data_IF_603064412318
#
_entry.id   IF_603064412318
#
_cell.length_a   1.000
_cell.length_b   1.000
_cell.length_c   1.000
_cell.angle_alpha   90.00
_cell.angle_beta   90.00
_cell.angle_gamma   90.00
#
_symmetry.space_group_name_H-M   'P 1'
#
loop_
_entity.id
_entity.type
_entity.pdbx_description
1 polymer ?
#
# COMPACT_ATOMS: atom_id res chain seq x y z
N UNK A 1 9.49 18.22 -22.10
CA UNK A 1 9.94 19.65 -21.36
C UNK A 1 8.76 19.92 -20.63
N UNK A 2 8.79 19.58 -18.97
CA UNK A 2 7.61 19.46 -18.36
C UNK A 2 7.31 21.23 -17.79
N UNK A 3 6.08 21.80 -18.14
CA UNK A 3 5.92 22.92 -17.30
C UNK A 3 4.85 22.50 -16.06
N UNK A 4 5.41 23.72 -15.44
CA UNK A 4 5.54 23.58 -14.15
C UNK A 4 4.55 24.59 -14.17
N UNK A 5 3.11 24.70 -13.57
CA UNK A 5 2.35 25.34 -13.19
C UNK A 5 2.04 25.65 -11.78
N UNK A 6 2.38 26.10 -10.78
CA UNK A 6 1.70 26.18 -9.22
C UNK A 6 1.02 27.54 -9.69
N UNK A 7 0.27 26.92 -8.92
CA UNK A 7 -1.14 28.27 -8.77
C UNK A 7 -1.39 28.25 -7.00
N UNK A 8 -0.66 28.78 -5.81
CA UNK A 8 -0.84 29.09 -5.02
C UNK A 8 -2.28 28.93 -4.28
N UNK A 9 -2.91 28.07 -3.77
CA UNK A 9 -4.15 28.01 -3.32
C UNK A 9 -5.21 26.73 -3.59
N UNK A 10 -4.68 26.14 -5.04
CA UNK A 10 -5.60 25.65 -5.87
C UNK A 10 -4.45 24.75 -6.10
N UNK A 11 -4.00 23.48 -5.50
CA UNK A 11 -3.15 22.44 -5.75
C UNK A 11 -3.34 21.62 -6.91
N UNK A 12 -2.83 22.21 -8.07
CA UNK A 12 -3.09 21.00 -9.18
C UNK A 12 -1.87 19.83 -9.48
N UNK A 13 -2.77 18.85 -8.95
CA UNK A 13 -1.76 17.62 -8.80
C UNK A 13 -2.13 17.15 -10.54
N UNK A 14 -0.70 16.96 -11.18
CA UNK A 14 -0.82 15.94 -12.39
C UNK A 14 -0.70 14.50 -12.34
N UNK A 15 -1.74 14.28 -12.50
CA UNK A 15 -1.30 12.40 -12.85
C UNK A 15 -1.09 11.52 -14.27
N UNK A 16 -0.43 10.88 -14.36
CA UNK A 16 0.16 10.51 -16.04
C UNK A 16 -0.44 9.01 -16.02
N UNK A 17 -1.55 9.21 -16.83
CA UNK A 17 -2.26 8.21 -17.48
C UNK A 17 -1.83 7.81 -18.74
N UNK A 18 -1.35 6.98 -19.78
CA UNK A 18 -1.24 6.24 -20.74
C UNK A 18 -0.79 8.12 -21.85
N UNK A 19 0.09 8.49 -21.35
CA UNK A 19 0.63 10.09 -21.94
C UNK A 19 -0.36 11.14 -22.07
N UNK A 20 -1.56 11.55 -21.12
CA UNK A 20 -2.68 12.06 -21.24
C UNK A 20 -2.34 12.61 -19.60
N UNK A 21 -2.67 13.86 -19.89
CA UNK A 21 -2.46 14.72 -18.00
C UNK A 21 -3.90 14.85 -17.98
N UNK A 22 -4.66 14.42 -16.73
CA UNK A 22 -5.31 14.56 -16.27
C UNK A 22 -5.67 15.26 -14.75
N UNK A 23 -6.41 16.41 -14.98
CA UNK A 23 -6.88 17.14 -14.00
C UNK A 23 -7.86 16.80 -12.91
N UNK A 24 -7.49 16.19 -11.33
CA UNK A 24 -8.50 16.29 -10.52
C UNK A 24 -8.50 17.34 -8.91
N UNK A 25 -9.55 17.68 -8.78
CA UNK A 25 -10.05 18.01 -7.33
C UNK A 25 -10.23 16.77 -6.70
N UNK A 26 -9.42 16.04 -5.72
CA UNK A 26 -9.48 15.01 -5.03
C UNK A 26 -9.93 15.63 -3.72
N UNK A 27 -10.21 15.07 -2.46
CA UNK A 27 -10.71 15.10 -1.23
C UNK A 27 -8.99 14.98 -0.70
N UNK A 28 -7.98 15.40 0.08
CA UNK A 28 -7.22 15.54 0.96
C UNK A 28 -7.70 14.46 2.09
N UNK A 29 -6.72 13.67 3.15
CA UNK A 29 -7.44 13.37 4.17
C UNK A 29 -6.72 11.74 4.52
N UNK A 30 -7.05 11.18 5.77
CA UNK A 30 -7.15 9.93 6.21
C UNK A 30 -8.10 9.40 5.68
N UNK A 31 -7.79 8.20 5.41
CA UNK A 31 -8.50 6.87 5.91
C UNK A 31 -8.17 5.45 6.54
N UNK A 32 -9.35 5.01 7.22
CA UNK A 32 -9.17 3.85 7.81
C UNK A 32 -9.78 2.61 7.97
N UNK A 33 -9.14 1.41 7.51
CA UNK A 33 -9.94 0.29 7.55
C UNK A 33 -9.79 -1.31 7.91
N UNK A 34 -10.49 -1.19 8.63
CA UNK A 34 -10.51 -3.21 9.77
C UNK A 34 -10.95 -3.97 8.60
N UNK A 35 -10.03 -4.82 7.81
CA UNK A 35 -9.92 -5.85 7.14
C UNK A 35 -10.49 -7.48 8.09
N UNK A 36 -11.64 -7.89 8.45
CA UNK A 36 -11.31 -9.10 9.15
C UNK A 36 -12.24 -9.84 8.26
N UNK A 37 -11.92 -9.81 7.14
CA UNK A 37 -12.74 -11.39 6.27
C UNK A 37 -11.13 -12.37 6.16
N UNK A 38 -11.51 -13.43 5.87
CA UNK A 38 -10.77 -14.47 5.92
C UNK A 38 -9.70 -14.10 4.36
N UNK A 39 -10.28 -13.70 3.37
CA UNK A 39 -9.72 -12.92 2.31
C UNK A 39 -10.19 -11.76 1.92
N UNK A 40 -9.71 -11.07 0.92
CA UNK A 40 -10.46 -9.40 0.27
C UNK A 40 -9.04 -8.63 -0.72
N UNK A 41 -9.60 -7.97 -1.34
CA UNK A 41 -8.71 -6.98 -1.74
C UNK A 41 -9.23 -5.97 -1.59
N UNK A 42 -7.71 -4.93 -1.31
CA UNK A 42 -7.89 -3.07 -1.17
C UNK A 42 -6.63 -2.57 -2.08
N UNK A 43 -7.03 -1.38 -2.19
CA UNK A 43 -6.07 -0.58 -3.65
C UNK A 43 -6.11 0.60 -2.52
N UNK A 44 -4.65 1.94 -3.60
CA UNK A 44 -5.02 2.99 -3.12
C UNK A 44 -6.01 3.75 -3.33
N UNK A 45 -6.52 5.04 -3.35
CA UNK A 45 -7.88 5.43 -3.63
C UNK A 45 -7.40 5.65 -4.80
N UNK A 46 -9.09 5.61 -5.94
CA UNK A 46 -8.79 5.71 -6.92
C UNK A 46 -8.24 4.46 -8.83
N UNK A 47 -7.51 4.10 -7.58
CA UNK A 47 -6.63 3.02 -8.30
C UNK A 47 -8.09 2.06 -9.12
N UNK A 48 -7.75 2.00 -10.68
CA UNK A 48 -6.22 2.21 -11.33
C UNK A 48 -5.99 3.43 -11.89
N UNK A 49 -6.71 4.74 -11.26
CA UNK A 49 -6.53 5.96 -11.70
C UNK A 49 -5.56 6.37 -10.32
N UNK A 50 -5.39 7.79 -10.84
CA UNK A 50 -3.88 7.83 -10.04
C UNK A 50 -4.74 8.70 -8.25
N UNK A 51 -4.02 8.20 -7.20
CA UNK A 51 -4.18 8.28 -5.74
C UNK A 51 -4.30 9.90 -5.97
N UNK A 52 -5.08 10.47 -4.71
CA UNK A 52 -5.03 11.84 -4.51
C UNK A 52 -3.73 12.37 -3.45
N UNK A 53 -3.56 13.37 -3.76
CA UNK A 53 -2.11 13.87 -2.75
C UNK A 53 -2.88 14.10 -1.51
N UNK A 54 -1.65 14.63 -0.60
CA UNK A 54 -2.00 14.30 1.03
C UNK A 54 -2.78 13.60 1.56
N UNK A 55 -2.75 11.68 0.93
CA UNK A 55 -3.32 11.05 1.60
C UNK A 55 -2.52 10.54 2.88
N UNK A 56 -3.24 9.92 3.37
CA UNK A 56 -2.90 9.33 5.02
C UNK A 56 -4.01 7.89 5.12
N UNK A 57 -3.77 6.52 4.50
CA UNK A 57 -4.99 5.36 4.72
C UNK A 57 -3.68 4.23 5.05
N UNK A 58 -4.96 4.15 6.06
CA UNK A 58 -4.13 2.97 6.80
C UNK A 58 -5.57 1.78 6.68
N UNK A 59 -4.88 -0.06 6.56
CA UNK A 59 -5.68 -0.68 6.82
C UNK A 59 -4.88 -2.10 7.35
N UNK A 60 -5.55 -2.37 8.74
CA UNK A 60 -5.07 -3.17 9.35
C UNK A 60 -6.70 -4.70 8.67
N UNK A 61 -5.24 -5.83 8.55
CA UNK A 61 -5.74 -6.71 7.87
C UNK A 61 -5.72 -7.50 8.95
N UNK A 62 -6.40 -8.70 10.16
CA UNK A 62 -6.48 -9.23 10.64
C UNK A 62 -7.57 -10.68 10.33
N UNK A 63 -6.25 -11.78 10.66
CA UNK A 63 -6.27 -12.88 10.20
C UNK A 63 -7.71 -14.18 11.40
N UNK A 64 -7.94 -14.74 10.98
CA UNK A 64 -8.62 -15.32 12.54
C UNK A 64 -7.69 -16.69 13.08
N UNK A 65 -7.65 -16.64 14.39
CA UNK A 65 -6.67 -16.94 15.70
C UNK A 65 -5.93 -18.37 15.28
N UNK A 66 -4.60 -18.34 14.81
CA UNK A 66 -4.14 -19.61 14.54
C UNK A 66 -3.79 -19.28 13.31
N UNK A 67 -4.01 -18.31 12.84
CA UNK A 67 -3.34 -17.96 11.05
C UNK A 67 -2.41 -16.90 11.07
N UNK A 68 -2.07 -17.04 10.27
CA UNK A 68 -1.15 -15.43 9.64
C UNK A 68 -1.28 -15.15 8.03
N UNK A 69 -1.70 -14.25 7.78
CA UNK A 69 -1.86 -13.44 6.71
C UNK A 69 -0.90 -13.18 5.84
N UNK A 70 -1.09 -13.61 4.20
CA UNK A 70 -0.73 -13.89 2.99
C UNK A 70 -1.06 -12.45 2.59
N UNK A 71 -0.01 -11.49 2.14
CA UNK A 71 -0.57 -10.25 1.34
C UNK A 71 0.35 -10.16 0.25
N UNK A 72 -0.44 -10.00 -1.02
CA UNK A 72 0.14 -9.73 -2.36
C UNK A 72 -0.44 -8.52 -3.38
N UNK A 73 0.67 -8.25 -3.69
CA UNK A 73 0.75 -6.30 -4.45
C UNK A 73 0.71 -7.24 -6.14
N UNK A 74 -0.30 -7.03 -6.47
CA UNK A 74 -0.52 -7.79 -7.87
C UNK A 74 -0.19 -6.24 -8.70
N UNK A 75 -0.51 -4.93 -8.28
CA UNK A 75 0.12 -3.75 -9.11
C UNK A 75 0.54 -2.69 -7.77
N UNK A 76 2.15 -1.77 -8.37
CA UNK A 76 2.56 -1.05 -7.50
C UNK A 76 3.10 0.12 -7.97
N UNK A 77 2.84 1.40 -7.97
CA UNK A 77 3.85 2.53 -9.02
C UNK A 77 3.15 2.89 -7.86
N UNK A 78 4.32 3.85 -7.23
CA UNK A 78 3.57 4.99 -6.82
C UNK A 78 4.97 6.11 -7.01
N UNK A 79 5.48 6.88 -6.98
CA UNK A 79 6.57 8.22 -6.61
C UNK A 79 7.83 7.49 -6.34
N UNK A 80 8.88 7.73 -6.87
CA UNK A 80 10.00 7.35 -6.52
C UNK A 80 10.90 8.36 -6.57
N UNK A 81 11.54 8.67 -5.07
CA UNK A 81 12.76 9.74 -5.06
C UNK A 81 13.62 8.94 -4.72
N UNK A 82 13.95 8.02 -4.00
CA UNK A 82 15.36 7.76 -3.74
C UNK A 82 15.06 6.08 -2.78
N UNK A 83 16.08 5.32 -2.34
CA UNK A 83 15.51 4.36 -1.99
C UNK A 83 15.11 4.52 -0.37
N UNK A 84 14.80 5.94 -0.14
CA UNK A 84 14.62 5.95 1.09
C UNK A 84 12.93 6.64 1.35
N UNK A 85 12.63 6.19 0.07
CA UNK A 85 11.03 6.62 0.57
C UNK A 85 11.12 7.71 0.68
N UNK A 86 11.13 9.11 0.25
CA UNK A 86 11.11 10.87 1.35
C UNK A 86 9.59 10.75 1.16
N UNK A 87 9.25 10.64 -0.08
CA UNK A 87 7.69 11.45 -0.62
C UNK A 87 6.46 10.37 -0.40
N UNK A 88 6.35 9.68 -1.60
CA UNK A 88 5.01 8.53 -1.64
C UNK A 88 5.89 7.17 -1.14
N UNK A 89 4.77 6.87 -0.13
CA UNK A 89 5.05 5.32 0.08
C UNK A 89 4.25 4.48 1.07
N UNK A 90 4.38 3.17 1.06
CA UNK A 90 3.46 2.32 1.56
C UNK A 90 4.44 1.56 2.65
N UNK A 91 4.30 1.53 3.98
CA UNK A 91 4.84 0.84 4.81
C UNK A 91 3.75 0.23 5.17
N UNK A 92 4.62 -1.02 5.88
CA UNK A 92 4.47 -2.25 6.04
C UNK A 92 4.89 -2.73 7.34
N UNK A 93 3.77 -3.40 8.68
CA UNK A 93 4.12 -3.60 9.68
C UNK A 93 3.58 -5.34 10.04
N UNK A 94 4.59 -5.86 10.94
CA UNK A 94 3.94 -7.10 11.15
C UNK A 94 2.77 -6.77 12.83
N UNK A 95 2.10 -7.02 12.56
CA UNK A 95 1.19 -6.69 13.94
C UNK A 95 -0.06 -5.44 13.89
N UNK A 96 -0.87 -5.00 14.99
CA UNK A 96 -1.35 -4.30 14.80
C UNK A 96 -1.11 -2.75 14.85
N UNK A 97 -0.04 -2.18 15.47
CA UNK A 97 0.67 -1.21 15.51
C UNK A 97 1.79 -0.49 14.80
N UNK A 98 2.19 0.39 14.03
CA UNK A 98 3.19 1.06 13.82
C UNK A 98 4.66 1.42 14.33
N UNK A 99 4.89 0.53 14.96
CA UNK A 99 6.33 0.58 15.73
C UNK A 99 7.62 0.10 14.97
N UNK A 100 8.66 0.99 15.07
CA UNK A 100 10.18 0.72 14.29
C UNK A 100 10.52 -0.76 14.27
N UNK A 101 10.11 -1.35 15.06
CA UNK A 101 10.94 -2.71 15.24
C UNK A 101 9.94 -3.61 14.71
N UNK A 102 8.56 -3.38 13.93
CA UNK A 102 7.60 -4.31 13.96
C UNK A 102 7.63 -3.78 11.96
N UNK A 103 8.71 -2.83 11.93
CA UNK A 103 8.48 -2.60 10.00
C UNK A 103 9.21 -3.68 9.45
N UNK A 104 8.22 -3.91 8.72
CA UNK A 104 8.66 -5.15 7.31
C UNK A 104 9.62 -4.59 5.93
N UNK A 105 8.87 -3.72 5.50
CA UNK A 105 9.44 -3.01 4.37
C UNK A 105 8.54 -1.61 4.43
N UNK A 106 9.48 -0.10 3.72
CA UNK A 106 8.96 0.41 3.35
C UNK A 106 9.35 0.67 1.75
N UNK A 107 7.83 0.71 0.80
CA UNK A 107 7.71 0.68 -0.48
C UNK A 107 7.48 1.88 -1.42
N UNK A 108 8.33 2.56 -2.22
CA UNK A 108 7.82 3.07 -3.60
C UNK A 108 8.46 3.03 -4.94
N UNK A 109 7.89 4.00 -5.81
CA UNK A 109 8.13 3.67 -7.28
C UNK A 109 7.62 2.48 -7.61
N UNK A 110 7.90 2.15 -8.60
CA UNK A 110 7.27 1.02 -9.72
C UNK A 110 8.01 -0.24 -9.43
N UNK A 111 7.24 -1.16 -8.87
CA UNK A 111 7.33 -2.36 -8.73
C UNK A 111 7.07 -3.61 -9.33
N UNK A 112 7.58 -4.72 -9.60
CA UNK A 112 7.19 -6.10 -9.85
C UNK A 112 6.27 -6.29 -9.01
N UNK A 113 5.43 -7.22 -9.30
CA UNK A 113 4.44 -8.16 -8.07
C UNK A 113 5.12 -8.08 -7.14
N UNK A 114 4.76 -8.12 -5.63
CA UNK A 114 5.60 -8.68 -5.13
C UNK A 114 4.75 -9.77 -3.96
N UNK A 115 4.96 -9.90 -2.55
CA UNK A 115 4.59 -10.63 -1.21
C UNK A 115 4.61 -10.59 -0.21
N UNK A 116 4.23 -10.05 1.09
CA UNK A 116 4.52 -10.40 2.36
C UNK A 116 3.52 -10.96 3.02
N UNK A 117 4.32 -11.51 4.12
CA UNK A 117 3.60 -12.71 4.87
C UNK A 117 3.85 -11.64 6.45
N UNK A 118 2.50 -12.17 7.24
CA UNK A 118 2.83 -11.58 8.65
C UNK A 118 3.29 -12.47 9.53
N UNK A 119 3.76 -12.49 10.90
CA UNK A 119 4.23 -13.49 11.71
C UNK A 119 3.33 -14.12 12.58
N UNK A 120 1.63 -13.08 12.86
CA UNK A 120 0.81 -13.42 13.08
C UNK A 120 -0.10 -13.12 12.64
N UNK A 121 -0.88 -12.95 13.21
CA UNK A 121 -2.45 -12.59 13.13
C UNK A 121 -3.09 -11.35 12.12
N UNK A 122 -2.22 -10.39 12.41
CA UNK A 122 -2.11 -9.30 12.61
C UNK A 122 -1.50 -8.34 11.18
N UNK A 123 -1.51 -7.81 10.15
CA UNK A 123 -0.62 -6.74 9.30
C UNK A 123 -1.33 -5.86 9.04
N UNK A 124 -0.25 -4.76 9.59
CA UNK A 124 -0.55 -3.12 8.92
C UNK A 124 -0.35 -2.56 7.71
N UNK A 125 -1.01 -2.31 7.33
CA UNK A 125 -0.61 -1.25 5.49
C UNK A 125 -1.02 0.31 5.90
N UNK A 126 -0.15 1.03 5.59
CA UNK A 126 0.04 2.20 5.92
C UNK A 126 0.44 2.88 4.47
N UNK A 127 -0.76 4.17 3.93
CA UNK A 127 -0.15 4.42 2.37
C UNK A 127 -0.11 5.99 2.39
N UNK A 128 1.15 6.43 2.79
CA UNK A 128 1.10 7.91 2.15
C UNK A 128 1.31 8.81 0.98
N UNK A 129 0.84 9.79 0.60
CA UNK A 129 0.79 10.67 -0.63
C UNK A 129 1.29 12.32 0.33
N UNK A 130 2.34 12.44 -0.30
CA UNK A 130 2.90 14.13 -0.52
C UNK A 130 1.94 14.69 -1.20
N UNK A 131 1.82 16.08 -1.35
CA UNK A 131 1.51 17.51 -1.93
C UNK A 131 1.37 17.52 -3.60
N UNK A 132 2.26 16.55 -4.53
CA UNK A 132 2.60 17.28 -5.78
C UNK A 132 2.77 16.26 -6.41
N UNK A 133 3.35 14.76 -7.00
CA UNK A 133 3.27 13.63 -8.26
C UNK A 133 1.78 12.77 -7.27
N UNK A 134 1.55 12.65 -8.29
CA UNK A 134 0.55 11.57 -8.09
C UNK A 134 0.64 10.59 -9.55
N UNK A 135 0.88 9.03 -8.89
CA UNK A 135 0.52 7.87 -9.60
C UNK A 135 -0.48 6.88 -9.59
N UNK A 136 -0.48 5.58 -10.61
CA UNK A 136 -1.64 4.73 -10.33
C UNK A 136 -1.99 3.94 -9.50
N UNK A 137 -1.00 4.23 -8.20
CA UNK A 137 -0.85 3.53 -7.19
C UNK A 137 -0.52 2.02 -7.28
N UNK A 138 -1.61 1.46 -6.37
CA UNK A 138 -1.43 -0.39 -5.90
C UNK A 138 -2.72 -1.04 -5.82
N UNK A 139 -2.73 -1.99 -5.82
CA UNK A 139 -3.66 -3.08 -5.71
C UNK A 139 -3.00 -4.31 -4.82
N UNK A 140 -3.98 -4.48 -3.89
CA UNK A 140 -3.61 -5.44 -3.25
C UNK A 140 -4.81 -6.57 -3.43
N UNK A 141 -4.35 -8.24 -2.70
CA UNK A 141 -5.45 -8.79 -2.31
C UNK A 141 -4.38 -9.12 -0.43
N UNK A 142 -5.21 -10.02 -0.07
CA UNK A 142 -4.98 -10.67 1.12
C UNK A 142 -5.51 -12.13 1.44
N UNK A 143 -4.78 -13.36 2.06
CA UNK A 143 -5.69 -14.17 2.73
C UNK A 143 -4.97 -14.59 3.83
N UNK A 144 -6.00 -14.83 4.73
CA UNK A 144 -5.40 -15.56 5.85
C UNK A 144 -5.34 -17.24 5.54
N UNK A 145 -4.28 -17.67 6.13
CA UNK A 145 -3.62 -19.03 6.32
C UNK A 145 -3.34 -19.73 6.93
N UNK A 146 -3.19 -21.08 7.17
CA UNK A 146 -3.27 -21.76 8.43
C UNK A 146 -2.43 -22.54 8.22
N UNK A 147 -1.41 -22.58 9.32
CA UNK A 147 -0.06 -22.96 9.53
C UNK A 147 -0.02 -24.63 9.22
N UNK A 148 0.25 -24.86 8.37
CA UNK A 148 0.15 -26.70 7.47
C UNK A 148 0.94 -27.58 8.63
N UNK A 149 0.47 -28.24 9.24
CA UNK A 149 1.50 -29.49 9.75
C UNK A 149 1.50 -30.20 8.94
N UNK A 150 2.77 -30.19 8.53
CA UNK A 150 3.18 -31.25 7.59
C UNK A 150 4.12 -32.47 8.71
N UNK A 151 3.47 -33.45 8.45
CA UNK A 151 4.14 -34.49 9.33
C UNK A 151 5.23 -35.40 8.24
N UNK A 152 6.52 -34.32 8.90
CA UNK A 152 7.91 -35.05 8.55
C UNK A 152 7.78 -36.27 9.36
N UNK A 153 7.44 -37.44 8.52
CA UNK A 153 8.06 -38.77 8.91
C UNK A 153 9.24 -38.95 8.58
N UNK A 154 9.95 -38.70 9.27
CA UNK A 154 11.36 -39.46 8.97
C UNK A 154 11.12 -41.07 9.71
N UNK A 155 11.48 -41.51 8.47
CA UNK A 155 11.55 -42.75 8.26
C UNK A 155 12.79 -43.19 8.51
N UNK A 156 13.51 -43.85 9.77
CA UNK A 156 14.96 -44.35 10.21
C UNK A 156 15.06 -45.61 9.48
#
# INVERSE_FOLDING_TARGET
MLEWVSIVNNIVAFCMMNNSLSMFFLPTGSCYYHLNQPSGSFASPNHPGCYPVDKYCTWLIEAPSGQFIYLHFSSFHLEYGSAYCPWDFVDIFDGRSAHSSSKIIRACGQLAPWTVYSSGRFLLVKFYSDEIIMMPGFSAYYQAVSYSKTNIHFTS
#
